data_IF_618084560671
#
_entry.id   IF_618084560671
#
_cell.length_a   1.000
_cell.length_b   1.000
_cell.length_c   1.000
_cell.angle_alpha   90.00
_cell.angle_beta   90.00
_cell.angle_gamma   90.00
#
_symmetry.space_group_name_H-M   'P 1'
#
loop_
_entity.id
_entity.type
_entity.pdbx_description
1 polymer ?
#
# COMPACT_ATOMS: atom_id res chain seq x y z
N UNK A 1 -0.89 11.80 2.80
CA UNK A 1 -1.48 12.62 2.39
C UNK A 1 -0.96 13.97 2.78
N UNK A 2 -0.69 14.06 4.13
CA UNK A 2 -0.04 15.44 4.29
C UNK A 2 1.12 15.96 3.56
N UNK A 3 1.41 15.17 2.83
CA UNK A 3 2.88 15.68 1.61
C UNK A 3 2.12 16.10 1.08
N UNK A 4 1.27 16.39 0.49
CA UNK A 4 0.65 17.22 -0.17
C UNK A 4 1.14 17.14 -2.12
N UNK A 5 1.90 15.67 -2.24
CA UNK A 5 2.97 15.59 -3.59
C UNK A 5 1.81 14.97 -4.83
N UNK A 6 0.45 14.57 -4.39
CA UNK A 6 -0.33 14.18 -5.21
C UNK A 6 -2.04 14.53 -4.54
N UNK A 7 -2.72 14.98 -5.89
CA UNK A 7 -3.91 15.20 -5.37
C UNK A 7 -4.43 14.30 -5.91
N UNK A 8 -5.42 13.92 -4.34
CA UNK A 8 -6.44 12.39 -4.43
C UNK A 8 -8.01 13.27 -4.04
N UNK A 9 -8.61 13.05 -4.76
CA UNK A 9 -10.26 12.79 -4.82
C UNK A 9 -11.06 11.66 -3.96
N UNK A 10 -10.35 10.79 -3.78
CA UNK A 10 -11.21 9.96 -3.76
C UNK A 10 -10.08 8.10 -3.42
N UNK A 11 -10.38 7.45 -2.61
CA UNK A 11 -9.44 6.13 -2.24
C UNK A 11 -10.08 4.90 -2.59
N UNK A 12 -9.55 4.43 -3.55
CA UNK A 12 -10.18 2.88 -3.45
C UNK A 12 -8.81 2.08 -2.10
N UNK A 13 -9.85 1.36 -1.06
CA UNK A 13 -8.98 0.80 0.22
C UNK A 13 -8.88 -0.80 -0.60
N UNK A 14 -7.80 -1.36 0.12
CA UNK A 14 -7.57 -2.25 -0.42
C UNK A 14 -8.45 -3.78 0.18
N UNK A 15 -9.02 -4.48 -0.51
CA UNK A 15 -9.68 -5.44 -0.12
C UNK A 15 -9.30 -6.21 0.95
N UNK A 16 -8.02 -7.42 0.73
CA UNK A 16 -7.58 -8.12 1.50
C UNK A 16 -6.81 -7.46 2.99
N UNK A 17 -6.27 -6.33 3.25
CA UNK A 17 -6.17 -5.75 4.26
C UNK A 17 -7.59 -5.50 4.96
N UNK A 18 -8.72 -4.88 4.15
CA UNK A 18 -9.83 -4.69 4.96
C UNK A 18 -10.51 -5.99 5.66
N UNK A 19 -10.45 -6.98 5.01
CA UNK A 19 -11.15 -8.24 5.11
C UNK A 19 -10.51 -9.03 6.39
N UNK A 20 -8.91 -8.26 6.94
CA UNK A 20 -8.59 -8.25 8.27
C UNK A 20 -9.10 -7.17 9.39
N UNK A 21 -8.68 -5.98 8.84
CA UNK A 21 -9.01 -4.39 9.95
C UNK A 21 -10.60 -4.59 9.72
N UNK A 22 -11.28 -4.58 8.91
CA UNK A 22 -12.62 -3.93 8.63
C UNK A 22 -12.62 -2.36 7.61
N UNK A 23 -13.34 -1.93 7.65
CA UNK A 23 -13.57 -0.45 7.35
C UNK A 23 -13.50 0.35 7.99
N UNK A 24 -13.56 0.41 9.67
CA UNK A 24 -13.62 1.45 10.35
C UNK A 24 -12.02 2.01 10.84
N UNK A 25 -11.09 1.23 10.56
CA UNK A 25 -9.51 1.91 10.54
C UNK A 25 -9.51 3.33 9.28
N UNK A 26 -10.31 3.17 8.13
CA UNK A 26 -10.23 4.03 6.92
C UNK A 26 -10.47 5.57 7.66
N UNK A 27 -11.86 5.35 8.73
CA UNK A 27 -12.81 6.60 8.67
C UNK A 27 -11.85 7.41 8.69
N UNK A 28 -10.75 7.76 9.42
CA UNK A 28 -10.06 8.94 9.65
C UNK A 28 -9.76 9.56 8.51
N UNK A 29 -9.67 9.10 7.31
CA UNK A 29 -9.40 9.57 5.63
C UNK A 29 -10.77 10.27 5.47
N UNK A 30 -11.77 9.91 5.77
CA UNK A 30 -12.99 10.60 5.22
C UNK A 30 -13.51 11.86 6.51
N UNK A 31 -13.18 11.40 8.01
CA UNK A 31 -12.92 12.64 8.69
C UNK A 31 -12.44 13.62 8.88
N UNK A 32 -10.96 12.85 8.68
CA UNK A 32 -9.87 14.18 8.97
C UNK A 32 -9.11 14.90 7.75
N UNK A 33 -9.16 14.29 6.28
CA UNK A 33 -8.82 14.86 5.23
C UNK A 33 -10.05 14.73 4.15
N UNK A 34 -11.34 14.82 4.41
CA UNK A 34 -12.27 14.98 3.46
C UNK A 34 -12.18 14.30 1.89
N UNK A 35 -11.35 12.59 2.38
CA UNK A 35 -11.12 11.74 0.85
C UNK A 35 -12.17 10.91 1.24
N UNK A 36 -13.76 10.43 0.16
CA UNK A 36 -14.15 9.68 0.33
C UNK A 36 -13.07 8.47 -0.18
N UNK A 37 -13.74 6.93 0.76
CA UNK A 37 -13.07 6.23 1.06
C UNK A 37 -14.02 4.83 0.40
N UNK A 38 -13.62 4.11 -0.79
CA UNK A 38 -14.83 2.68 -0.76
C UNK A 38 -13.82 1.60 -0.65
N UNK A 39 -13.89 0.35 0.21
CA UNK A 39 -13.69 -0.93 0.03
C UNK A 39 -13.58 -1.79 -1.26
N UNK A 40 -12.99 -1.86 -1.65
CA UNK A 40 -12.52 -2.82 -3.36
C UNK A 40 -12.34 -4.03 -3.01
N UNK A 41 -12.99 -5.15 -4.00
CA UNK A 41 -12.54 -6.50 -4.38
C UNK A 41 -11.54 -6.12 -5.37
N UNK A 42 -11.08 -7.73 -6.02
CA UNK A 42 -10.20 -7.31 -7.19
C UNK A 42 -10.69 -7.94 -8.52
N UNK A 43 -12.00 -8.06 -8.72
CA UNK A 43 -12.28 -8.41 -9.93
C UNK A 43 -12.82 -7.36 -10.73
N UNK A 44 -13.05 -7.20 -12.01
CA UNK A 44 -13.06 -5.47 -12.61
C UNK A 44 -14.19 -5.21 -12.29
N UNK A 45 -15.01 -6.17 -12.32
CA UNK A 45 -16.24 -5.00 -11.58
C UNK A 45 -16.31 -4.55 -10.31
N UNK A 46 -16.10 -4.89 -9.31
CA UNK A 46 -15.37 -4.36 -7.64
C UNK A 46 -14.92 -3.40 -7.95
N UNK A 47 -13.99 -3.31 -8.76
CA UNK A 47 -12.99 -1.87 -9.15
C UNK A 47 -14.02 -0.60 -10.37
N UNK A 48 -14.90 -1.24 -10.68
CA UNK A 48 -15.69 -0.23 -11.44
C UNK A 48 -16.81 0.19 -10.71
N UNK A 49 -17.33 -0.62 -9.59
CA UNK A 49 -18.51 -0.25 -8.94
C UNK A 49 -17.71 0.49 -7.72
N UNK A 50 -16.58 0.77 -7.17
CA UNK A 50 -16.09 1.24 -6.05
C UNK A 50 -15.32 2.61 -7.04
N UNK A 51 -14.93 2.73 -8.12
CA UNK A 51 -15.06 3.58 -9.14
C UNK A 51 -16.63 4.50 -8.90
N UNK A 52 -17.47 4.16 -9.51
CA UNK A 52 -18.66 4.52 -9.44
C UNK A 52 -18.99 5.22 -8.18
N UNK A 53 -18.99 4.95 -7.06
CA UNK A 53 -19.37 5.20 -5.89
C UNK A 53 -18.58 6.11 -5.20
N UNK A 54 -17.43 6.46 -5.40
CA UNK A 54 -16.66 7.31 -5.14
C UNK A 54 -16.63 8.61 -6.12
N UNK A 55 -17.72 8.35 -7.15
CA UNK A 55 -17.27 9.43 -8.06
C UNK A 55 -18.78 10.01 -7.51
N UNK A 56 -19.79 9.37 -6.75
CA UNK A 56 -21.10 9.98 -6.67
C UNK A 56 -20.92 11.04 -5.47
N UNK A 57 -19.80 9.99 -4.07
CA UNK A 57 -19.67 10.92 -3.10
C UNK A 57 -19.28 12.16 -3.41
N UNK A 58 -17.97 12.36 -4.25
CA UNK A 58 -17.59 13.38 -5.20
C UNK A 58 -18.60 14.27 -5.22
N UNK A 59 -19.43 14.01 -6.54
CA UNK A 59 -20.24 15.16 -6.85
C UNK A 59 -21.63 15.61 -5.61
N UNK A 60 -21.59 14.79 -5.15
CA UNK A 60 -22.60 14.78 -3.42
C UNK A 60 -22.06 16.02 -2.75
N UNK A 61 -20.78 16.04 -2.52
CA UNK A 61 -19.84 16.69 -1.55
C UNK A 61 -20.17 16.04 -0.30
N UNK A 62 -20.07 14.66 -0.59
CA UNK A 62 -19.94 13.66 0.74
C UNK A 62 -18.44 12.87 0.53
N UNK A 63 -18.32 12.48 2.07
CA UNK A 63 -16.97 12.08 2.60
C UNK A 63 -17.30 10.85 3.27
N UNK A 64 -17.61 9.55 3.21
CA UNK A 64 -17.63 8.74 3.95
C UNK A 64 -16.73 7.68 3.53
N UNK A 65 -16.58 6.24 4.69
CA UNK A 65 -16.09 5.12 4.02
C UNK A 65 -17.10 4.04 3.53
N UNK A 66 -17.68 4.03 2.47
CA UNK A 66 -18.24 2.58 2.03
C UNK A 66 -17.53 1.24 1.80
N UNK A 67 -18.43 0.01 1.70
CA UNK A 67 -17.84 -1.27 1.53
C UNK A 67 -18.54 -1.70 0.29
N UNK A 68 -17.58 -1.67 -1.09
CA UNK A 68 -18.30 -2.27 -2.28
C UNK A 68 -17.84 -4.14 -2.62
N UNK A 69 -17.39 -4.24 -1.36
CA UNK A 69 -16.61 -5.60 -1.25
C UNK A 69 -17.74 -6.58 -0.36
N UNK A 70 -18.55 -6.31 -0.18
CA UNK A 70 -19.23 -6.90 0.76
C UNK A 70 -19.46 -8.23 1.67
N UNK A 71 -19.05 -9.41 0.26
CA UNK A 71 -18.85 -10.46 0.57
C UNK A 71 -17.59 -10.84 0.73
N UNK A 72 -16.29 -9.86 0.79
CA UNK A 72 -15.21 -10.49 1.53
C UNK A 72 -14.90 -9.59 2.74
N UNK A 73 -15.62 -8.05 3.16
CA UNK A 73 -15.12 -7.69 4.46
C UNK A 73 -16.68 -7.20 4.87
N UNK A 74 -16.03 -7.27 6.33
CA UNK A 74 -17.28 -6.28 7.39
C UNK A 74 -16.67 -5.14 7.95
N UNK A 75 -17.21 -4.03 7.93
CA UNK A 75 -16.71 -3.36 8.84
C UNK A 75 -16.07 -3.53 10.23
N UNK A 76 -16.29 -4.18 11.17
CA UNK A 76 -14.98 -4.83 11.92
C UNK A 76 -13.97 -5.61 11.79
N UNK A 77 -14.09 -6.33 10.85
CA UNK A 77 -13.07 -6.92 10.22
C UNK A 77 -13.27 -8.11 10.67
N UNK A 78 -12.07 -9.24 10.54
CA UNK A 78 -11.85 -10.21 11.26
C UNK A 78 -11.19 -9.86 12.92
N UNK A 79 -12.34 -10.17 14.24
CA UNK A 79 -12.09 -9.87 15.35
C UNK A 79 -10.76 -10.37 15.79
N UNK A 80 -10.85 -12.42 15.46
CA UNK A 80 -9.64 -13.44 15.53
C UNK A 80 -8.53 -13.19 15.22
N UNK A 81 -8.39 -12.75 13.93
CA UNK A 81 -6.86 -12.22 13.45
C UNK A 81 -6.23 -10.99 14.24
N UNK A 82 -7.44 -9.81 14.41
CA UNK A 82 -6.80 -8.65 15.03
C UNK A 82 -6.55 -8.67 16.86
N UNK A 83 -7.35 -9.52 17.17
CA UNK A 83 -7.01 -10.18 18.60
C UNK A 83 -5.05 -11.24 18.67
N UNK A 84 -5.12 -11.97 17.74
CA UNK A 84 -3.88 -12.19 17.31
C UNK A 84 -2.94 -11.65 16.96
N UNK A 85 -3.01 -10.28 16.70
CA UNK A 85 -2.26 -9.30 15.80
C UNK A 85 -2.04 -8.83 17.36
N UNK A 86 -2.49 -8.23 17.99
CA UNK A 86 -2.19 -7.61 18.93
C UNK A 86 -1.89 -8.69 20.44
N UNK A 87 -2.24 -9.03 20.21
CA UNK A 87 -1.49 -10.35 21.32
C UNK A 87 0.47 -10.68 20.70
N UNK A 88 0.54 -10.65 19.00
CA UNK A 88 1.87 -11.18 18.87
C UNK A 88 2.58 -9.98 18.68
N UNK A 89 1.69 -9.25 18.36
CA UNK A 89 2.79 -7.61 17.17
C UNK A 89 2.20 -5.99 18.42
N UNK A 90 3.69 -5.59 18.43
CA UNK A 90 2.78 -3.66 18.52
C UNK A 90 3.37 -2.96 17.85
N UNK A 91 2.62 -1.46 17.58
CA UNK A 91 3.20 -0.75 16.81
C UNK A 91 4.81 -0.43 16.79
N UNK A 92 5.29 0.36 15.55
CA UNK A 92 6.82 0.43 16.00
C UNK A 92 6.85 1.39 14.95
N UNK A 93 7.98 2.54 15.01
CA UNK A 93 8.02 3.16 13.52
C UNK A 93 8.64 2.46 12.69
N UNK A 94 8.60 2.51 11.39
CA UNK A 94 9.39 1.95 10.41
C UNK A 94 9.86 2.71 9.35
N UNK A 95 10.72 2.33 8.54
CA UNK A 95 11.18 3.05 7.32
C UNK A 95 11.15 2.65 6.31
N UNK A 96 10.05 3.21 5.36
CA UNK A 96 9.36 3.16 3.70
C UNK A 96 10.29 3.55 3.13
N UNK A 97 10.25 2.62 1.88
CA UNK A 97 11.10 3.10 0.87
C UNK A 97 10.45 4.24 0.05
N UNK A 98 11.28 5.35 -0.49
CA UNK A 98 10.71 6.48 -0.83
C UNK A 98 10.02 7.26 -0.08
N UNK A 99 9.55 6.80 1.12
CA UNK A 99 8.91 7.89 1.79
C UNK A 99 9.93 8.39 3.27
N UNK A 100 10.73 7.10 3.74
CA UNK A 100 11.23 7.62 4.94
C UNK A 100 11.00 6.94 6.06
N UNK A 101 10.86 7.40 7.44
CA UNK A 101 10.52 6.76 8.68
C UNK A 101 9.17 6.97 9.01
N UNK A 102 8.33 6.19 9.22
CA UNK A 102 6.63 7.08 9.32
C UNK A 102 6.63 5.95 10.64
N UNK A 103 5.93 6.74 11.50
CA UNK A 103 5.54 6.60 13.10
C UNK A 103 4.72 5.47 13.22
N UNK A 104 4.68 4.59 13.85
CA UNK A 104 3.53 3.81 14.19
C UNK A 104 2.77 2.67 13.22
N UNK A 105 3.84 2.83 11.98
CA UNK A 105 3.58 1.86 10.34
C UNK A 105 3.99 0.57 10.22
N UNK A 106 5.15 0.43 11.72
CA UNK A 106 5.92 -1.00 11.26
C UNK A 106 4.96 -1.74 12.93
N UNK A 107 5.38 -3.20 12.53
CA UNK A 107 5.10 -3.99 13.85
C UNK A 107 6.52 -4.90 14.14
N UNK A 108 6.54 -4.65 15.60
CA UNK A 108 7.41 -5.81 16.28
C UNK A 108 7.18 -6.43 17.09
N UNK A 109 7.88 -7.73 17.26
CA UNK A 109 7.41 -8.54 18.46
C UNK A 109 6.98 -8.09 19.08
N UNK A 110 6.41 -8.31 20.59
CA UNK A 110 6.17 -8.11 21.72
C UNK A 110 7.50 -8.82 22.46
N UNK A 111 7.53 -8.16 23.96
CA UNK A 111 8.78 -8.72 24.45
C UNK A 111 8.35 -10.26 24.98
N UNK A 112 7.18 -10.77 25.20
CA UNK A 112 6.45 -12.17 25.28
C UNK A 112 7.08 -13.03 24.15
N UNK A 113 7.61 -12.68 22.69
CA UNK A 113 7.54 -13.45 21.61
C UNK A 113 9.09 -12.80 21.59
N UNK A 114 9.72 -12.14 22.02
CA UNK A 114 11.33 -12.03 21.66
C UNK A 114 11.97 -12.86 21.22
N UNK A 115 12.12 -14.41 21.73
CA UNK A 115 12.46 -15.61 21.49
C UNK A 115 13.10 -15.91 19.66
N UNK A 116 11.48 -15.08 19.03
CA UNK A 116 11.58 -15.39 17.50
C UNK A 116 12.02 -14.11 16.78
N UNK A 117 12.53 -13.31 17.57
CA UNK A 117 13.11 -11.59 17.09
C UNK A 117 14.41 -11.38 16.65
N UNK A 118 14.99 -12.09 15.19
CA UNK A 118 16.12 -11.95 14.79
C UNK A 118 16.69 -10.83 15.03
N UNK A 119 16.29 -9.69 15.25
CA UNK A 119 16.95 -8.47 15.98
C UNK A 119 17.54 -8.49 17.10
N UNK A 120 16.55 -9.45 18.11
CA UNK A 120 17.23 -9.16 19.61
C UNK A 120 17.89 -10.60 19.53
N UNK A 121 18.15 -11.61 18.85
CA UNK A 121 18.72 -13.02 18.85
C UNK A 121 20.40 -13.01 18.29
N UNK A 122 20.43 -11.84 16.72
CA UNK A 122 21.32 -11.81 16.35
C UNK A 122 22.14 -10.66 16.45
N UNK A 123 23.42 -10.51 16.74
CA UNK A 123 24.45 -9.17 16.86
C UNK A 123 24.85 -9.31 14.91
N UNK A 124 24.29 -8.40 14.61
CA UNK A 124 25.10 -8.31 12.93
C UNK A 124 24.57 -6.53 12.96
N UNK A 125 25.13 -5.71 11.91
CA UNK A 125 24.76 -4.62 11.66
C UNK A 125 24.74 -4.38 9.56
N UNK A 126 23.07 -4.30 9.36
CA UNK A 126 23.01 -4.46 8.29
C UNK A 126 24.01 -3.27 7.24
N UNK A 127 24.19 -2.49 7.75
CA UNK A 127 24.61 -1.49 6.92
C UNK A 127 23.52 -0.33 6.53
N UNK A 128 24.12 0.39 5.80
CA UNK A 128 23.09 1.46 5.23
C UNK A 128 22.18 1.27 4.04
N UNK A 129 20.89 1.00 3.76
CA UNK A 129 20.51 0.81 2.82
C UNK A 129 20.74 2.00 1.61
N UNK A 130 21.31 1.38 0.12
CA UNK A 130 21.53 2.81 -0.61
C UNK A 130 20.39 2.19 -1.63
N UNK A 131 19.49 2.92 -2.17
CA UNK A 131 18.63 2.60 -3.26
C UNK A 131 19.77 2.54 -4.71
N UNK A 132 19.47 2.23 -5.86
CA UNK A 132 20.25 1.69 -7.25
C UNK A 132 20.16 3.14 -7.74
N UNK A 133 21.76 3.39 -7.88
CA UNK A 133 21.66 5.34 -9.20
C UNK A 133 20.47 4.86 -10.35
N UNK A 134 20.06 5.99 -10.19
CA UNK A 134 18.93 6.56 -10.97
C UNK A 134 17.88 5.87 -11.26
N UNK A 135 17.54 4.79 -10.23
CA UNK A 135 15.81 4.35 -9.92
C UNK A 135 15.58 5.06 -9.27
N UNK A 136 13.62 5.44 -9.70
CA UNK A 136 12.91 6.66 -9.19
C UNK A 136 11.67 6.18 -8.33
N UNK A 137 11.81 4.09 -8.49
CA UNK A 137 11.01 3.79 -6.85
C UNK A 137 10.04 4.37 -6.21
N UNK A 138 10.42 5.26 -5.46
CA UNK A 138 10.33 5.75 -4.32
C UNK A 138 9.65 7.07 -4.90
N UNK A 139 9.31 7.46 -6.07
CA UNK A 139 8.60 8.44 -6.59
C UNK A 139 7.61 7.76 -7.22
N UNK A 140 7.39 6.42 -7.98
CA UNK A 140 6.61 5.23 -8.17
C UNK A 140 5.86 5.04 -7.13
N UNK A 141 6.07 4.46 -6.12
CA UNK A 141 5.55 4.74 -4.77
C UNK A 141 4.80 5.58 -4.01
N UNK A 142 4.93 6.33 -4.49
CA UNK A 142 4.01 7.34 -3.71
C UNK A 142 2.97 7.94 -5.08
N UNK A 143 2.61 7.72 -5.95
CA UNK A 143 2.19 7.75 -6.83
C UNK A 143 2.62 9.34 -7.79
N UNK A 144 3.64 9.72 -7.54
CA UNK A 144 4.44 11.36 -8.10
C UNK A 144 4.28 11.03 -9.69
N UNK A 145 5.01 9.80 -9.61
CA UNK A 145 5.05 9.42 -11.31
C UNK A 145 5.13 8.27 -11.71
N UNK A 146 4.81 7.62 -12.57
CA UNK A 146 4.95 6.69 -13.22
C UNK A 146 5.68 5.91 -13.75
N UNK A 147 6.20 4.17 -14.06
CA UNK A 147 7.16 3.52 -14.70
C UNK A 147 7.35 4.32 -15.65
N UNK A 148 6.37 4.74 -16.76
CA UNK A 148 6.93 5.57 -18.00
C UNK A 148 8.25 6.71 -17.96
N UNK A 149 7.98 7.38 -16.72
CA UNK A 149 8.73 8.42 -15.79
C UNK A 149 10.18 8.12 -15.93
N UNK A 150 10.40 6.96 -15.36
CA UNK A 150 11.51 6.23 -15.03
C UNK A 150 12.51 5.69 -16.18
N UNK A 151 13.76 6.45 -16.63
CA UNK A 151 14.80 6.31 -17.71
C UNK A 151 15.24 5.14 -17.69
N UNK A 152 15.09 4.12 -16.66
CA UNK A 152 15.19 2.81 -16.60
C UNK A 152 14.52 1.48 -16.94
N UNK A 153 13.23 1.83 -17.30
CA UNK A 153 11.64 1.28 -17.63
C UNK A 153 12.09 0.95 -18.66
N UNK A 154 12.01 -0.59 -18.64
CA UNK A 154 12.04 -1.11 -20.00
C UNK A 154 13.07 -1.39 -20.86
N UNK A 155 14.51 -0.72 -19.98
CA UNK A 155 15.56 -0.66 -20.67
C UNK A 155 16.69 -1.47 -19.60
N UNK A 156 17.45 -0.89 -19.03
CA UNK A 156 18.30 -1.48 -17.98
C UNK A 156 17.31 -1.74 -17.17
N UNK A 157 16.10 -1.64 -16.65
CA UNK A 157 15.28 -2.12 -15.63
C UNK A 157 14.35 -3.38 -16.02
N UNK A 158 14.41 -4.52 -15.93
CA UNK A 158 13.19 -5.67 -16.58
C UNK A 158 13.18 -6.20 -16.03
N UNK A 159 12.42 -7.12 -15.87
CA UNK A 159 12.17 -8.73 -15.39
C UNK A 159 13.20 -9.65 -14.84
N UNK A 160 14.18 -9.64 -16.06
CA UNK A 160 14.86 -10.48 -15.99
C UNK A 160 16.67 -9.94 -15.48
N UNK A 161 16.52 -8.39 -15.57
CA UNK A 161 17.29 -7.79 -15.09
C UNK A 161 16.56 -6.45 -14.30
N UNK A 162 16.08 -6.79 -13.16
CA UNK A 162 15.68 -5.72 -12.22
C UNK A 162 16.52 -4.56 -11.52
N UNK A 163 16.55 -3.80 -11.91
CA UNK A 163 17.29 -2.32 -10.62
C UNK A 163 16.83 -2.22 -9.33
N UNK A 164 15.10 -2.12 -9.66
CA UNK A 164 14.32 -1.43 -8.57
C UNK A 164 13.58 -2.73 -8.04
N UNK A 165 13.01 -2.44 -6.73
CA UNK A 165 12.58 -3.41 -6.41
C UNK A 165 11.15 -3.47 -6.66
N UNK A 166 10.43 -2.22 -7.63
CA UNK A 166 9.35 -2.29 -8.02
C UNK A 166 9.01 -3.48 -9.41
N UNK A 167 10.22 -3.43 -9.72
CA UNK A 167 10.71 -4.33 -10.83
C UNK A 167 10.67 -5.87 -10.61
N UNK A 168 11.10 -6.18 -9.12
CA UNK A 168 11.30 -7.58 -8.41
C UNK A 168 10.09 -8.22 -8.46
N UNK A 169 9.35 -7.03 -7.48
CA UNK A 169 7.85 -7.60 -6.93
C UNK A 169 7.18 -8.20 -7.45
N UNK A 170 6.13 -9.12 -7.71
CA UNK A 170 4.96 -9.46 -8.25
C UNK A 170 4.01 -8.29 -8.32
N UNK A 171 3.84 -7.98 -7.04
CA UNK A 171 2.64 -6.43 -6.68
C UNK A 171 3.67 -5.23 -6.96
N UNK A 172 4.68 -5.05 -7.53
CA UNK A 172 5.59 -3.85 -7.95
C UNK A 172 5.11 -3.06 -8.62
N UNK A 173 4.62 -1.99 -8.91
CA UNK A 173 4.11 -1.21 -9.77
C UNK A 173 4.63 -0.85 -11.55
N UNK A 174 5.56 -1.48 -11.24
CA UNK A 174 7.41 -1.42 -12.65
C UNK A 174 6.95 -2.62 -13.21
N UNK A 175 6.71 -3.91 -12.54
CA UNK A 175 6.54 -4.88 -13.05
C UNK A 175 5.10 -5.26 -13.67
N UNK A 176 4.04 -4.81 -12.76
CA UNK A 176 3.12 -4.80 -13.68
C UNK A 176 2.95 -3.87 -15.36
N UNK A 177 2.99 -2.96 -14.93
CA UNK A 177 3.46 -1.87 -16.21
C UNK A 177 4.01 -2.48 -17.38
N UNK A 178 5.77 -3.34 -16.50
CA UNK A 178 5.69 -4.18 -18.14
C UNK A 178 5.43 -5.22 -19.02
N UNK A 179 4.52 -5.63 -17.90
CA UNK A 179 3.82 -7.23 -18.01
C UNK A 179 2.22 -6.27 -18.63
N UNK A 180 1.81 -5.62 -18.48
CA UNK A 180 0.64 -4.97 -19.18
C UNK A 180 -0.26 -3.59 -19.52
N UNK A 181 1.33 -2.58 -19.77
CA UNK A 181 1.16 -1.63 -20.34
C UNK A 181 1.32 -1.97 -21.67
N UNK A 182 0.55 -1.24 -22.53
CA UNK A 182 0.63 -0.98 -23.86
C UNK A 182 2.34 -0.31 -24.39
N UNK A 183 2.64 -1.56 -24.80
CA UNK A 183 4.41 -1.01 -25.92
C UNK A 183 5.31 -1.54 -25.85
N UNK A 184 5.38 -2.39 -24.82
CA UNK A 184 6.83 -2.86 -24.28
C UNK A 184 6.99 -4.55 -24.49
N UNK A 185 5.82 -5.52 -24.51
CA UNK A 185 5.47 -6.64 -24.61
C UNK A 185 4.72 -7.12 -25.74
N UNK A 186 5.90 -6.87 -27.05
CA UNK A 186 5.64 -7.27 -28.69
C UNK A 186 5.40 -6.15 -29.38
#
# INVERSE_FOLDING_TARGET
LDSGEVKISGLICPGHVSAIIGSHPWEFIAADYGIPCVVSGFEPLDILQCVDMLVGQVEEGESKVEIAYRRGVRPEGNRQALELMEQVFEPCPARWRGIGEVADSGLKLRQKYRRFDAEANFEFEPGTAVEPAGCICGDILRGVKTPNDCKLFGKACTPENPVGPCMVSSEGSCSAYYLYGEGIGG
#
